data_IF_553533927611
#
_entry.id   IF_553533927611
#
_cell.length_a   1.000
_cell.length_b   1.000
_cell.length_c   1.000
_cell.angle_alpha   90.00
_cell.angle_beta   90.00
_cell.angle_gamma   90.00
#
_symmetry.space_group_name_H-M   'P 1'
#
loop_
_entity.id
_entity.type
_entity.pdbx_description
1 polymer ?
#
# COMPACT_ATOMS: atom_id res chain seq x y z
N UNK A 1 52.06 31.47 -78.08
CA UNK A 1 51.01 30.72 -77.75
C UNK A 1 51.17 30.25 -76.11
N UNK A 2 49.84 31.03 -75.53
CA UNK A 2 49.28 31.61 -74.23
C UNK A 2 48.50 30.38 -73.86
N UNK A 3 49.21 29.61 -72.83
CA UNK A 3 47.82 28.61 -72.07
C UNK A 3 47.22 29.19 -71.07
N UNK A 4 45.89 29.09 -70.85
CA UNK A 4 44.91 29.87 -70.71
C UNK A 4 44.70 28.24 -69.23
N UNK A 5 45.10 28.47 -68.14
CA UNK A 5 44.69 28.10 -66.72
C UNK A 5 43.29 28.26 -66.35
N UNK A 6 42.82 26.93 -66.56
CA UNK A 6 41.03 26.73 -65.76
C UNK A 6 41.22 26.07 -64.17
N UNK A 7 39.86 27.09 -63.32
CA UNK A 7 39.84 26.97 -62.35
C UNK A 7 39.31 25.65 -62.25
N UNK A 8 39.70 25.19 -61.17
CA UNK A 8 39.40 23.81 -60.26
C UNK A 8 38.25 24.46 -59.75
N UNK A 9 37.15 24.10 -59.91
CA UNK A 9 35.53 23.89 -59.17
C UNK A 9 35.43 22.76 -58.30
N UNK A 10 35.53 22.74 -56.53
CA UNK A 10 35.78 22.23 -56.20
C UNK A 10 34.53 22.29 -55.34
N UNK A 11 33.76 20.76 -55.86
CA UNK A 11 32.04 21.04 -55.51
C UNK A 11 31.86 19.79 -54.32
N UNK A 12 31.99 20.89 -53.02
CA UNK A 12 31.61 20.83 -52.13
C UNK A 12 30.57 20.07 -51.80
N UNK A 13 30.25 18.66 -51.90
CA UNK A 13 28.82 17.93 -51.60
C UNK A 13 28.81 18.07 -49.98
N UNK A 14 27.52 18.91 -49.83
CA UNK A 14 26.71 18.64 -48.10
C UNK A 14 26.45 18.12 -48.39
N UNK A 15 26.48 16.86 -47.07
CA UNK A 15 25.70 15.39 -46.70
C UNK A 15 24.87 16.17 -45.48
N UNK A 16 24.05 16.81 -45.82
CA UNK A 16 22.43 16.73 -44.57
C UNK A 16 22.32 15.39 -44.13
N UNK A 17 22.92 15.53 -43.10
CA UNK A 17 22.38 14.03 -41.70
C UNK A 17 21.09 14.61 -41.76
N UNK A 18 19.99 14.06 -42.14
CA UNK A 18 18.57 14.39 -41.72
C UNK A 18 18.93 13.26 -40.05
N UNK A 19 18.64 13.87 -39.31
CA UNK A 19 18.31 13.43 -37.83
C UNK A 19 17.26 13.42 -38.19
N UNK A 20 16.57 12.08 -38.75
CA UNK A 20 15.38 11.08 -38.19
C UNK A 20 15.10 11.27 -36.94
N UNK A 21 14.49 12.12 -35.90
CA UNK A 21 13.89 12.40 -34.89
C UNK A 21 12.95 10.83 -34.41
N UNK A 22 13.63 9.52 -33.99
CA UNK A 22 12.91 8.80 -33.59
C UNK A 22 12.24 9.04 -32.75
N UNK A 23 11.20 9.28 -32.90
CA UNK A 23 9.63 9.67 -31.85
C UNK A 23 9.35 8.13 -31.66
N UNK A 24 10.12 7.67 -30.45
CA UNK A 24 9.87 6.70 -29.78
C UNK A 24 8.43 6.57 -29.74
N UNK A 25 7.99 6.02 -29.91
CA UNK A 25 6.66 5.39 -29.31
C UNK A 25 7.25 5.33 -27.96
N UNK A 26 6.84 5.92 -27.03
CA UNK A 26 7.45 5.99 -25.74
C UNK A 26 6.17 4.69 -24.71
N UNK A 27 6.85 3.75 -24.80
CA UNK A 27 5.79 2.14 -24.70
C UNK A 27 5.22 2.92 -23.42
N UNK A 28 3.38 2.53 -22.94
CA UNK A 28 2.49 2.82 -21.98
C UNK A 28 3.30 2.92 -20.69
N UNK A 29 3.80 3.06 -19.98
CA UNK A 29 4.58 3.02 -18.73
C UNK A 29 3.45 1.67 -18.17
N UNK A 30 3.91 0.51 -17.50
CA UNK A 30 3.14 -0.13 -16.62
C UNK A 30 2.37 0.34 -15.41
N UNK A 31 1.19 -0.13 -14.98
CA UNK A 31 0.59 -0.01 -13.69
C UNK A 31 1.75 -0.53 -12.51
N UNK A 32 1.86 0.11 -11.54
CA UNK A 32 2.52 -0.42 -10.70
C UNK A 32 1.62 -1.10 -9.03
N UNK A 33 1.37 -2.00 -8.84
CA UNK A 33 0.54 -2.38 -7.85
C UNK A 33 1.02 -2.96 -6.56
N UNK A 34 0.05 -3.08 -6.16
CA UNK A 34 0.34 -2.89 -4.53
C UNK A 34 -0.22 -3.77 -3.88
N UNK A 35 -0.14 -4.81 -3.40
CA UNK A 35 -0.73 -5.75 -2.51
C UNK A 35 -0.71 -5.36 -0.91
N UNK A 36 -1.90 -5.11 -0.50
CA UNK A 36 -1.99 -4.56 0.47
C UNK A 36 -3.44 -5.86 1.44
N UNK A 37 -2.22 -6.51 2.45
CA UNK A 37 -2.66 -7.96 3.09
C UNK A 37 -2.77 -7.83 4.19
N UNK A 38 -3.93 -8.28 4.63
CA UNK A 38 -3.85 -8.13 6.84
C UNK A 38 -5.48 -8.99 7.34
N UNK A 39 -5.62 -7.82 8.23
CA UNK A 39 -6.87 -8.39 8.89
C UNK A 39 -7.73 -6.71 9.55
N UNK A 40 -8.39 -7.17 10.10
CA UNK A 40 -9.10 -5.33 10.38
C UNK A 40 -8.23 -4.50 10.50
N UNK A 41 -7.41 -3.86 10.93
CA UNK A 41 -6.22 -2.76 11.26
C UNK A 41 -6.03 -2.68 9.31
N UNK A 42 -5.76 -3.92 8.60
CA UNK A 42 -5.78 -3.37 7.17
C UNK A 42 -6.95 -3.41 6.55
N UNK A 43 -8.29 -3.26 7.12
CA UNK A 43 -9.37 -3.45 6.48
C UNK A 43 -9.87 -1.83 6.86
N UNK A 44 -9.41 -1.11 7.75
CA UNK A 44 -9.75 -0.10 8.06
C UNK A 44 -10.51 0.41 9.18
N UNK A 45 -9.87 1.00 10.14
CA UNK A 45 -10.80 1.19 11.05
C UNK A 45 -11.23 2.99 11.88
N UNK A 46 -10.10 4.15 11.14
CA UNK A 46 -10.03 4.93 11.29
C UNK A 46 -11.19 5.73 10.99
N UNK A 47 -12.02 6.39 11.99
CA UNK A 47 -13.45 7.24 11.43
C UNK A 47 -12.84 8.59 11.18
N UNK A 48 -13.22 9.12 10.11
CA UNK A 48 -13.60 10.16 9.11
C UNK A 48 -14.21 11.27 9.90
N UNK A 49 -15.42 11.50 10.12
CA UNK A 49 -16.48 12.23 10.38
C UNK A 49 -17.61 12.08 11.23
N UNK A 50 -18.03 10.72 11.77
CA UNK A 50 -18.60 10.39 12.62
C UNK A 50 -18.64 10.94 13.93
N UNK A 51 -19.77 11.41 13.93
CA UNK A 51 -20.13 12.38 15.50
C UNK A 51 -21.15 11.57 16.44
N UNK A 52 -20.98 11.05 17.39
CA UNK A 52 -22.13 10.49 17.97
C UNK A 52 -21.77 10.83 20.02
N UNK A 53 -22.52 10.99 20.74
CA UNK A 53 -22.01 11.06 22.22
C UNK A 53 -21.72 10.18 22.61
N UNK A 54 -22.62 8.83 22.19
CA UNK A 54 -22.36 7.84 22.77
C UNK A 54 -21.19 6.97 21.95
N UNK A 55 -21.29 7.18 20.95
CA UNK A 55 -20.41 5.97 20.17
C UNK A 55 -19.18 6.31 19.62
N UNK A 56 -18.89 7.51 19.64
CA UNK A 56 -18.20 8.46 19.31
C UNK A 56 -17.34 9.21 19.91
N UNK A 57 -17.44 9.16 20.90
CA UNK A 57 -16.85 10.59 21.90
C UNK A 57 -16.71 11.74 21.59
N UNK A 58 -18.06 12.10 20.74
CA UNK A 58 -18.15 13.70 20.11
C UNK A 58 -17.29 13.85 19.69
N UNK A 59 -16.91 12.75 18.21
CA UNK A 59 -15.88 13.08 17.26
C UNK A 59 -14.44 13.66 17.67
N UNK A 60 -13.91 13.14 19.03
CA UNK A 60 -12.82 13.70 18.68
C UNK A 60 -11.80 12.71 18.27
N UNK A 61 -10.56 12.60 17.83
CA UNK A 61 -9.68 11.85 16.76
C UNK A 61 -10.18 11.27 15.39
N UNK A 62 -11.59 12.08 15.28
CA UNK A 62 -11.81 11.58 13.59
C UNK A 62 -11.09 12.59 12.91
N UNK A 63 -10.71 12.30 11.37
CA UNK A 63 -9.98 12.90 10.58
C UNK A 63 -10.83 14.36 10.17
N UNK A 64 -11.81 14.41 10.36
CA UNK A 64 -12.12 16.27 10.37
C UNK A 64 -12.03 17.01 11.23
N UNK A 65 -12.09 16.18 12.73
CA UNK A 65 -11.61 16.56 14.03
C UNK A 65 -9.92 17.38 14.29
N UNK A 66 -9.17 16.18 13.83
CA UNK A 66 -7.64 16.37 13.69
C UNK A 66 -7.79 17.61 13.09
N UNK A 67 -8.50 17.51 11.55
CA UNK A 67 -8.03 18.79 11.09
C UNK A 67 -8.19 20.13 11.05
N UNK A 68 -8.93 20.24 12.18
CA UNK A 68 -9.27 21.58 12.95
C UNK A 68 -8.48 22.00 13.62
N UNK A 69 -6.93 21.37 14.64
CA UNK A 69 -5.96 21.82 15.06
C UNK A 69 -5.21 22.66 13.92
N UNK A 70 -5.21 23.55 14.41
CA UNK A 70 -3.71 24.40 13.16
C UNK A 70 -2.61 23.82 12.94
N UNK A 71 -1.94 23.45 14.16
CA UNK A 71 -0.69 22.45 14.34
C UNK A 71 -0.76 21.26 13.45
N UNK A 72 -1.70 20.84 13.39
CA UNK A 72 -1.74 19.51 12.33
C UNK A 72 -2.42 19.55 11.28
N UNK A 73 -3.01 20.91 11.18
CA UNK A 73 -3.74 21.15 9.66
C UNK A 73 -2.75 20.88 8.10
N UNK A 74 -1.58 21.65 8.25
CA UNK A 74 -0.62 21.11 7.09
C UNK A 74 -0.50 19.84 7.08
N UNK A 75 -0.52 19.11 7.73
CA UNK A 75 -0.28 17.59 7.64
C UNK A 75 -1.24 17.03 6.73
N UNK A 76 -2.45 17.00 7.07
CA UNK A 76 -3.81 16.46 6.15
C UNK A 76 -3.79 17.18 5.12
N UNK A 77 -3.48 18.66 5.15
CA UNK A 77 -4.08 19.80 3.22
C UNK A 77 -4.48 19.04 2.61
N UNK A 78 -3.53 18.35 2.03
CA UNK A 78 -3.55 17.31 0.78
C UNK A 78 -5.00 16.65 0.79
N UNK A 79 -5.63 16.20 1.58
CA UNK A 79 -6.86 15.20 1.76
C UNK A 79 -7.86 16.13 1.26
N UNK A 80 -8.13 17.33 0.94
CA UNK A 80 -8.86 18.06 0.74
C UNK A 80 -8.75 19.34 -0.68
N UNK A 81 -9.39 19.25 -1.62
CA UNK A 81 -9.18 20.03 -2.72
C UNK A 81 -9.60 21.39 -2.29
N UNK A 82 -9.49 22.34 -3.48
CA UNK A 82 -9.64 24.00 -2.87
C UNK A 82 -11.13 24.06 -2.99
N UNK A 83 -12.03 23.22 -3.36
CA UNK A 83 -13.41 23.64 -2.88
C UNK A 83 -13.67 22.74 -1.27
N UNK A 84 -12.78 21.96 -0.49
CA UNK A 84 -13.08 21.50 0.42
C UNK A 84 -14.03 20.25 0.54
N UNK A 85 -13.64 19.59 -0.76
CA UNK A 85 -14.36 17.89 -1.00
C UNK A 85 -13.06 17.33 -0.54
N UNK A 86 -13.55 16.20 -0.49
CA UNK A 86 -12.31 14.87 -0.44
C UNK A 86 -11.60 14.43 -1.53
N UNK A 87 -9.98 14.83 -1.53
CA UNK A 87 -9.41 14.58 -2.81
C UNK A 87 -9.68 13.07 -3.52
N UNK A 88 -9.90 13.24 -4.87
CA UNK A 88 -10.06 11.64 -5.00
C UNK A 88 -8.69 11.62 -6.21
N UNK A 89 -7.54 10.92 -5.99
CA UNK A 89 -6.54 10.46 -7.07
C UNK A 89 -6.41 10.02 -7.57
N UNK A 90 -6.06 10.63 -9.01
CA UNK A 90 -6.57 9.84 -10.52
C UNK A 90 -5.39 8.92 -10.92
N UNK A 91 -3.82 9.25 -10.43
CA UNK A 91 -3.01 8.59 -10.50
C UNK A 91 -2.79 7.39 -9.39
N UNK A 92 -3.65 7.18 -8.33
CA UNK A 92 -3.47 5.74 -7.57
C UNK A 92 -4.99 5.64 -7.49
N UNK A 93 -5.28 4.13 -8.03
CA UNK A 93 -6.62 3.74 -8.02
C UNK A 93 -6.30 2.90 -6.96
N UNK A 94 -7.47 2.10 -5.98
CA UNK A 94 -7.89 0.97 -5.15
C UNK A 94 -9.21 -0.02 -5.97
N UNK A 95 -8.61 -0.96 -5.73
CA UNK A 95 -9.89 -2.31 -5.66
C UNK A 95 -9.62 -3.20 -4.69
N UNK A 96 -10.57 -3.21 -3.89
CA UNK A 96 -10.90 -3.66 -3.01
C UNK A 96 -12.33 -4.48 -2.60
N UNK A 97 -12.34 -6.03 -2.44
CA UNK A 97 -13.55 -6.53 -2.57
C UNK A 97 -14.08 -6.97 -0.88
N UNK A 98 -14.77 -6.20 -0.30
CA UNK A 98 -15.40 -6.69 0.81
C UNK A 98 -16.36 -7.75 0.90
N UNK A 99 -16.74 -7.95 2.18
CA UNK A 99 -17.90 -9.46 2.12
C UNK A 99 -19.22 -8.31 1.97
N UNK A 100 -19.07 -7.32 0.94
CA UNK A 100 -20.43 -6.70 0.94
C UNK A 100 -20.59 -6.25 -0.18
N UNK A 101 -19.39 -5.49 -0.77
CA UNK A 101 -19.26 -5.14 -2.65
C UNK A 101 -17.99 -5.11 -2.29
N UNK A 102 -17.54 -4.81 -4.03
CA UNK A 102 -16.69 -4.53 -3.97
C UNK A 102 -16.31 -2.81 -4.61
N UNK A 103 -15.45 -2.28 -3.69
CA UNK A 103 -15.10 -0.97 -3.66
C UNK A 103 -13.81 -0.59 -4.73
N UNK A 104 -14.13 -0.20 -6.00
CA UNK A 104 -13.00 0.44 -6.52
C UNK A 104 -13.22 1.89 -6.92
N UNK A 105 -11.94 2.22 -7.74
CA UNK A 105 -11.48 3.80 -8.56
C UNK A 105 -10.51 4.64 -7.73
N UNK A 106 -10.42 6.21 -7.81
CA UNK A 106 -8.96 6.92 -7.31
C UNK A 106 -9.12 6.73 -5.81
N UNK A 107 -8.09 7.03 -5.08
CA UNK A 107 -7.77 6.48 -3.75
C UNK A 107 -8.37 8.10 -3.26
N UNK A 108 -9.04 8.00 -2.15
CA UNK A 108 -10.12 8.84 -1.38
C UNK A 108 -9.98 8.07 0.03
N UNK A 109 -11.06 8.93 0.98
CA UNK A 109 -11.72 8.14 2.02
C UNK A 109 -12.72 7.08 1.47
N UNK A 110 -12.92 5.98 2.60
CA UNK A 110 -13.94 4.93 2.50
C UNK A 110 -13.96 3.48 1.68
N UNK A 111 -12.26 3.32 1.61
CA UNK A 111 -12.11 1.94 1.10
C UNK A 111 -11.85 1.18 2.21
N UNK A 112 -12.54 1.24 3.19
CA UNK A 112 -12.40 0.33 4.54
C UNK A 112 -13.55 -0.73 4.53
N UNK A 113 -13.44 -1.44 5.52
CA UNK A 113 -14.21 -3.17 5.49
C UNK A 113 -15.63 -2.74 5.48
N UNK A 114 -15.69 -1.12 6.25
CA UNK A 114 -17.32 -0.80 6.47
C UNK A 114 -18.22 -0.06 5.03
N UNK A 115 -19.47 -0.27 4.91
CA UNK A 115 -20.09 0.86 4.33
C UNK A 115 -19.74 1.95 4.32
N UNK A 116 -20.35 2.82 3.34
CA UNK A 116 -20.27 4.52 3.60
C UNK A 116 -18.85 4.75 2.78
N UNK A 117 -18.48 6.18 3.24
CA UNK A 117 -16.76 6.84 3.35
C UNK A 117 -16.75 7.41 4.49
N UNK A 118 -17.22 6.92 5.73
CA UNK A 118 -16.50 7.25 7.28
C UNK A 118 -16.15 6.51 7.93
N UNK A 119 -15.08 5.61 7.22
CA UNK A 119 -14.04 5.23 7.46
C UNK A 119 -12.57 5.06 6.33
N UNK A 120 -11.46 4.68 6.93
CA UNK A 120 -10.22 4.60 5.90
C UNK A 120 -9.36 3.81 6.99
N UNK A 121 -8.32 3.05 6.15
CA UNK A 121 -7.70 2.66 6.51
C UNK A 121 -6.22 2.81 6.50
N UNK A 122 -4.61 2.45 6.46
CA UNK A 122 -3.30 2.95 5.88
C UNK A 122 -3.65 2.76 4.54
N UNK A 123 -3.72 2.40 3.62
CA UNK A 123 -4.59 2.39 2.14
C UNK A 123 -4.87 3.95 1.99
N UNK A 124 -4.90 4.80 2.34
CA UNK A 124 -5.13 6.76 2.38
C UNK A 124 -3.70 7.12 2.51
N UNK A 125 -3.41 6.98 3.31
CA UNK A 125 -1.87 7.74 3.46
C UNK A 125 -0.82 6.79 2.45
N UNK A 126 -0.65 5.67 2.73
CA UNK A 126 0.01 4.78 2.16
C UNK A 126 0.05 5.01 -0.08
N UNK A 127 -1.22 5.38 -0.46
CA UNK A 127 -1.30 6.13 -1.98
C UNK A 127 -0.92 7.03 -2.35
N UNK A 128 -1.08 8.07 -1.07
CA UNK A 128 -0.14 9.62 -1.16
C UNK A 128 0.98 9.10 -0.95
N UNK A 129 1.93 8.89 -0.42
CA UNK A 129 3.30 8.56 -0.10
C UNK A 129 3.72 8.11 -2.19
N UNK A 130 2.94 6.85 -2.10
CA UNK A 130 3.23 6.24 -2.81
C UNK A 130 3.40 6.87 -5.01
N UNK A 131 2.02 7.23 -4.41
CA UNK A 131 1.84 7.91 -5.58
C UNK A 131 2.04 9.13 -5.92
N UNK A 132 3.05 10.01 -4.50
CA UNK A 132 3.93 11.28 -5.02
C UNK A 132 5.50 10.95 -5.52
N UNK A 133 5.43 9.26 -5.36
CA UNK A 133 6.95 8.85 -4.93
C UNK A 133 7.29 8.63 -6.60
N UNK A 134 6.28 7.70 -7.36
CA UNK A 134 6.08 7.07 -9.12
C UNK A 134 5.62 8.11 -9.60
N UNK A 135 5.78 8.15 -10.84
CA UNK A 135 5.69 9.01 -12.32
C UNK A 135 4.41 7.55 -12.84
N UNK A 136 4.23 6.87 -12.53
CA UNK A 136 2.91 5.32 -12.90
C UNK A 136 2.20 5.68 -12.12
N UNK A 137 0.89 5.41 -13.14
CA UNK A 137 -0.16 4.59 -12.42
C UNK A 137 0.05 3.81 -11.39
N UNK A 138 -0.76 3.94 -10.53
CA UNK A 138 -0.30 3.16 -8.92
C UNK A 138 -1.91 2.80 -8.84
N UNK A 139 -1.53 0.78 -8.63
CA UNK A 139 -2.95 0.13 -7.93
C UNK A 139 -2.90 -0.06 -6.57
N UNK A 140 -3.59 -0.05 -5.67
CA UNK A 140 -3.32 -0.53 -4.27
C UNK A 140 -5.13 -1.66 -4.44
N UNK A 141 -4.18 -3.31 -4.05
CA UNK A 141 -5.23 -4.21 -3.89
C UNK A 141 -5.22 -4.55 -2.46
N UNK A 142 -6.23 -4.34 -2.18
CA UNK A 142 -6.26 -4.44 -0.96
C UNK A 142 -7.01 -5.98 -0.95
N UNK A 143 -6.69 -6.93 0.44
CA UNK A 143 -7.15 -7.99 0.77
C UNK A 143 -6.98 -8.06 1.89
N UNK A 144 -8.10 -7.77 2.68
CA UNK A 144 -7.86 -7.83 4.45
C UNK A 144 -9.61 -8.17 5.06
N UNK A 145 -9.50 -8.89 5.88
CA UNK A 145 -10.48 -9.97 6.58
C UNK A 145 -10.12 -9.82 8.20
N UNK A 146 -11.35 -9.13 8.33
CA UNK A 146 -11.33 -9.05 10.36
C UNK A 146 -10.99 -10.36 11.12
N UNK A 147 -10.21 -10.49 12.10
CA UNK A 147 -10.46 -11.72 12.85
C UNK A 147 -9.57 -12.72 12.36
N UNK A 148 -8.88 -12.89 11.13
CA UNK A 148 -7.74 -13.54 10.81
C UNK A 148 -6.50 -13.93 11.56
N UNK A 149 -5.88 -14.70 11.56
CA UNK A 149 -4.87 -15.43 12.05
C UNK A 149 -4.11 -16.03 10.74
N UNK A 150 -2.46 -15.62 11.07
CA UNK A 150 -1.51 -16.64 10.23
C UNK A 150 -1.44 -17.94 10.21
N UNK A 151 -1.76 -18.09 11.64
CA UNK A 151 -1.68 -19.49 12.09
C UNK A 151 -2.57 -20.14 11.56
N UNK A 152 -3.88 -20.21 11.13
CA UNK A 152 -5.00 -21.00 10.57
C UNK A 152 -5.12 -20.57 9.09
N UNK A 153 -5.85 -19.00 9.02
CA UNK A 153 -6.37 -18.35 7.72
C UNK A 153 -6.08 -18.09 6.47
N UNK A 154 -4.68 -17.36 7.31
CA UNK A 154 -3.99 -16.90 5.80
C UNK A 154 -2.32 -17.95 5.98
N UNK A 155 -2.33 -19.63 6.84
CA UNK A 155 -1.46 -20.16 6.95
C UNK A 155 -1.04 -20.81 5.38
N UNK A 156 0.56 -20.31 5.02
CA UNK A 156 0.80 -20.36 3.81
C UNK A 156 0.95 -21.87 3.61
N UNK A 157 1.17 -22.64 2.23
CA UNK A 157 1.75 -24.06 2.15
C UNK A 157 2.66 -24.58 2.59
N UNK A 158 4.32 -23.85 2.81
CA UNK A 158 5.31 -24.23 3.46
C UNK A 158 5.21 -23.91 4.79
N UNK A 159 4.25 -23.69 5.73
CA UNK A 159 4.13 -23.76 6.83
C UNK A 159 3.33 -25.23 7.18
N UNK A 160 3.27 -25.91 6.50
CA UNK A 160 3.03 -27.49 6.46
C UNK A 160 0.98 -27.60 7.33
N UNK A 161 0.70 -28.87 6.96
CA UNK A 161 -0.75 -28.59 7.61
C UNK A 161 -1.80 -28.16 6.35
N UNK A 162 -3.27 -27.59 6.37
CA UNK A 162 -4.19 -27.25 5.61
C UNK A 162 -3.76 -25.72 5.40
N UNK A 163 -4.08 -25.32 3.85
CA UNK A 163 -3.53 -24.11 3.57
C UNK A 163 -4.86 -23.21 4.01
N UNK A 164 -4.16 -21.73 4.34
CA UNK A 164 -5.28 -21.31 4.70
C UNK A 164 -6.39 -20.35 3.29
N UNK A 165 -7.64 -20.74 3.85
CA UNK A 165 -8.52 -19.92 3.28
C UNK A 165 -7.95 -18.45 2.56
N UNK A 166 -7.73 -17.55 3.55
CA UNK A 166 -7.58 -15.65 3.24
C UNK A 166 -6.50 -16.20 2.52
N UNK A 167 -5.17 -17.26 2.76
CA UNK A 167 -3.96 -16.92 1.83
C UNK A 167 -4.51 -17.39 0.42
N UNK A 168 -5.10 -18.11 -0.01
CA UNK A 168 -6.04 -18.60 -1.52
C UNK A 168 -6.80 -17.51 -1.58
N UNK A 169 -7.53 -17.29 -1.10
CA UNK A 169 -8.64 -15.83 -1.79
C UNK A 169 -7.60 -14.41 -1.60
N UNK A 170 -6.28 -13.85 -1.14
CA UNK A 170 -5.41 -12.98 -1.51
C UNK A 170 -4.97 -13.22 -2.38
N UNK A 171 -4.73 -14.21 -3.03
CA UNK A 171 -4.08 -14.15 -4.47
C UNK A 171 -5.20 -14.30 -5.47
N UNK A 172 -6.12 -14.75 -5.38
CA UNK A 172 -7.73 -14.78 -6.48
C UNK A 172 -7.95 -13.67 -6.29
N UNK A 173 -8.02 -12.94 -5.73
CA UNK A 173 -8.35 -11.57 -5.47
C UNK A 173 -7.80 -10.47 -6.23
N UNK A 174 -5.78 -10.65 -6.23
CA UNK A 174 -5.18 -10.22 -6.96
C UNK A 174 -5.14 -10.71 -8.21
N UNK A 175 -5.65 -11.49 -8.71
CA UNK A 175 -5.76 -12.10 -9.96
C UNK A 175 -6.67 -11.20 -10.50
N UNK A 176 -7.30 -11.01 -10.13
CA UNK A 176 -9.40 -10.99 -10.28
C UNK A 176 -9.00 -9.32 -10.49
N UNK A 177 -8.38 -8.50 -9.68
CA UNK A 177 -8.11 -7.32 -9.56
C UNK A 177 -7.24 -6.79 -11.29
N UNK A 178 -6.34 -7.59 -11.53
CA UNK A 178 -5.37 -7.70 -12.24
C UNK A 178 -5.99 -7.88 -13.73
N UNK A 179 -6.70 -9.01 -13.48
CA UNK A 179 -7.65 -9.53 -14.85
C UNK A 179 -8.43 -8.73 -15.21
N UNK A 180 -9.28 -7.85 -14.81
CA UNK A 180 -10.26 -6.78 -14.57
C UNK A 180 -9.82 -5.17 -14.87
N UNK A 181 -8.65 -4.70 -15.10
CA UNK A 181 -8.08 -3.82 -14.96
C UNK A 181 -8.50 -2.63 -15.75
N UNK A 182 -9.30 -3.02 -17.17
CA UNK A 182 -10.03 -2.03 -18.35
C UNK A 182 -10.99 -2.10 -18.10
N UNK A 183 -11.90 -2.90 -17.20
CA UNK A 183 -13.61 -2.97 -17.16
C UNK A 183 -13.65 -2.07 -15.78
N UNK A 184 -12.70 -2.40 -14.76
CA UNK A 184 -12.26 -1.61 -13.21
C UNK A 184 -11.86 0.15 -13.21
N UNK A 185 -11.14 0.18 -14.36
CA UNK A 185 -10.40 1.32 -14.58
C UNK A 185 -10.68 1.79 -15.55
N UNK A 186 -11.77 2.84 -16.14
CA UNK A 186 -11.71 3.61 -17.95
C UNK A 186 -10.38 3.86 -18.68
N UNK A 187 -9.97 4.47 -17.47
CA UNK A 187 -8.66 5.18 -18.17
C UNK A 187 -7.27 4.39 -18.22
N UNK A 188 -7.25 3.03 -17.78
CA UNK A 188 -6.58 2.32 -17.86
C UNK A 188 -6.53 1.81 -19.27
N UNK A 189 -5.00 2.31 -19.85
CA UNK A 189 -4.14 2.86 -20.95
C UNK A 189 -3.75 1.25 -21.79
N UNK A 190 -3.77 0.01 -21.09
CA UNK A 190 -3.26 -0.96 -21.67
C UNK A 190 -1.59 -1.15 -21.43
N UNK A 191 -1.01 -0.38 -20.78
CA UNK A 191 0.39 -0.31 -20.80
C UNK A 191 0.77 -1.95 -19.86
N UNK A 192 -0.05 -2.89 -19.35
CA UNK A 192 0.33 -3.57 -18.63
C UNK A 192 0.25 -3.43 -17.03
N UNK A 193 0.58 -3.95 -16.32
CA UNK A 193 1.25 -4.18 -15.20
C UNK A 193 2.58 -4.29 -14.28
N UNK A 194 2.96 -4.02 -12.91
CA UNK A 194 4.04 -4.97 -12.20
C UNK A 194 3.80 -4.62 -10.89
N UNK A 195 3.67 -5.92 -10.52
CA UNK A 195 3.63 -6.54 -8.72
C UNK A 195 5.16 -5.77 -8.41
N UNK A 196 4.48 -4.22 -7.67
CA UNK A 196 5.83 -3.61 -6.96
C UNK A 196 5.84 -4.00 -5.37
N UNK A 197 5.52 -4.20 -4.56
CA UNK A 197 5.15 -4.25 -3.10
C UNK A 197 4.27 -5.49 -2.91
N UNK A 198 4.50 -5.83 -1.57
CA UNK A 198 3.47 -6.18 -0.57
C UNK A 198 3.69 -5.50 0.67
N UNK A 199 1.92 -4.95 1.40
CA UNK A 199 2.28 -4.78 2.94
C UNK A 199 1.73 -5.40 3.42
N UNK A 200 1.89 -6.03 5.04
CA UNK A 200 1.20 -7.04 5.80
C UNK A 200 1.06 -6.32 6.96
N UNK A 201 -0.40 -5.96 7.13
CA UNK A 201 -0.56 -5.45 8.34
C UNK A 201 -1.38 -6.57 9.27
N UNK A 202 -1.06 -7.79 9.87
CA UNK A 202 -1.57 -8.45 10.69
C UNK A 202 -0.66 -9.05 11.91
N UNK A 203 -1.38 -9.57 12.77
CA UNK A 203 -0.95 -10.03 13.82
C UNK A 203 -1.84 -10.18 15.26
N UNK A 204 -2.92 -9.57 15.24
CA UNK A 204 -3.63 -9.17 16.59
C UNK A 204 -4.13 -10.72 17.06
N UNK A 205 -4.72 -11.67 16.52
CA UNK A 205 -4.93 -12.50 16.46
C UNK A 205 -4.34 -13.97 16.59
N UNK A 206 -3.14 -13.91 15.81
CA UNK A 206 -2.32 -14.73 16.20
C UNK A 206 -1.50 -14.23 18.22
N UNK A 207 -1.18 -13.42 18.02
CA UNK A 207 -1.04 -12.89 19.45
C UNK A 207 -2.26 -13.15 20.85
N UNK A 208 -3.35 -13.16 20.38
CA UNK A 208 -4.53 -13.73 20.94
C UNK A 208 -4.50 -15.30 21.06
N UNK A 209 -3.49 -16.08 20.43
CA UNK A 209 -3.56 -17.56 20.18
C UNK A 209 -2.32 -17.78 20.86
N UNK A 210 -2.26 -18.40 22.37
CA UNK A 210 -1.05 -18.82 22.71
C UNK A 210 -0.35 -19.51 21.55
N UNK A 211 -0.75 -20.71 20.60
CA UNK A 211 0.17 -21.61 20.30
C UNK A 211 0.58 -21.06 18.47
N UNK A 212 0.06 -20.07 18.54
CA UNK A 212 0.63 -19.41 17.38
C UNK A 212 1.55 -18.13 17.57
N UNK A 213 2.21 -17.89 18.62
CA UNK A 213 2.91 -16.55 18.69
C UNK A 213 4.54 -17.52 18.85
N UNK A 214 4.63 -18.65 19.16
CA UNK A 214 5.87 -18.97 18.41
C UNK A 214 6.04 -19.54 16.91
N UNK A 215 4.89 -19.38 16.43
CA UNK A 215 5.08 -19.73 14.88
C UNK A 215 4.93 -18.80 14.63
N UNK A 216 5.04 -17.42 14.61
CA UNK A 216 4.50 -16.46 13.94
C UNK A 216 5.38 -16.10 12.64
N UNK A 217 6.82 -15.67 13.28
CA UNK A 217 8.01 -15.69 12.55
C UNK A 217 8.32 -16.11 11.35
N UNK A 218 8.10 -17.76 11.62
CA UNK A 218 8.40 -18.72 10.30
C UNK A 218 7.33 -18.96 9.51
N UNK A 219 5.58 -18.78 10.29
CA UNK A 219 4.78 -18.40 9.39
C UNK A 219 4.86 -17.37 8.30
N UNK A 220 4.91 -16.39 9.14
CA UNK A 220 4.82 -15.50 8.08
C UNK A 220 6.56 -14.88 7.29
N UNK A 221 7.26 -15.92 7.67
CA UNK A 221 8.67 -15.94 6.52
C UNK A 221 8.15 -16.78 5.71
N UNK A 222 7.02 -17.69 5.53
CA UNK A 222 7.20 -18.91 4.58
C UNK A 222 5.87 -17.92 3.68
N UNK A 223 4.80 -17.44 4.39
CA UNK A 223 4.41 -16.66 3.62
C UNK A 223 4.73 -15.28 2.66
N UNK A 224 5.46 -14.77 3.37
CA UNK A 224 6.44 -14.14 2.23
C UNK A 224 7.26 -14.54 0.90
N UNK A 225 8.01 -15.83 1.72
CA UNK A 225 8.37 -17.03 -0.20
C UNK A 225 7.45 -17.76 -0.97
N UNK A 226 6.48 -18.05 -0.43
CA UNK A 226 5.14 -18.34 -1.34
C UNK A 226 4.82 -17.36 -1.56
N UNK A 227 4.37 -16.28 -1.20
CA UNK A 227 3.63 -15.37 -2.22
C UNK A 227 4.63 -14.99 -3.86
N UNK A 228 6.03 -14.70 -3.34
CA UNK A 228 7.22 -14.54 -4.14
C UNK A 228 7.33 -15.52 -5.10
N UNK A 229 7.31 -16.88 -5.16
CA UNK A 229 7.33 -18.37 -5.89
C UNK A 229 5.72 -18.00 -6.40
N UNK A 230 5.09 -18.23 -5.68
CA UNK A 230 3.63 -17.97 -6.64
C UNK A 230 3.59 -16.75 -7.48
N UNK A 231 4.06 -15.60 -7.42
CA UNK A 231 3.94 -14.53 -8.24
C UNK A 231 5.79 -14.30 -8.94
N UNK A 232 6.66 -15.21 -9.24
CA UNK A 232 7.51 -15.26 -9.58
C UNK A 232 8.35 -14.11 -9.28
N UNK A 233 8.15 -13.61 -7.83
CA UNK A 233 8.81 -12.38 -7.45
C UNK A 233 10.08 -12.44 -6.66
N UNK A 234 10.70 -13.10 -7.26
CA UNK A 234 11.93 -13.73 -5.83
C UNK A 234 12.32 -12.46 -4.94
N UNK A 235 12.95 -11.17 -5.55
CA UNK A 235 12.61 -10.06 -4.21
C UNK A 235 11.44 -9.12 -4.39
N UNK A 236 10.32 -8.99 -4.32
CA UNK A 236 8.96 -8.69 -4.37
C UNK A 236 9.87 -7.58 -2.77
N UNK A 237 9.75 -6.26 -2.98
CA UNK A 237 9.65 -5.67 -1.68
C UNK A 237 8.36 -6.05 -0.97
N UNK A 238 8.94 -5.78 0.40
CA UNK A 238 7.40 -6.74 1.76
C UNK A 238 7.95 -5.61 3.17
N UNK A 239 6.66 -4.99 3.20
CA UNK A 239 6.76 -3.83 4.18
C UNK A 239 5.66 -4.55 5.63
N UNK A 240 6.29 -4.74 6.64
CA UNK A 240 5.62 -5.69 7.89
C UNK A 240 4.93 -4.55 8.66
N UNK A 241 3.85 -4.04 8.92
CA UNK A 241 3.17 -2.72 9.55
C UNK A 241 3.26 -3.69 11.53
N UNK A 242 3.74 -3.50 12.06
CA UNK A 242 3.35 -3.73 13.83
C UNK A 242 2.22 -3.64 13.69
N UNK A 243 1.17 -5.12 14.33
CA UNK A 243 0.31 -4.72 15.25
C UNK A 243 -0.06 -4.34 16.18
N UNK A 244 -1.16 -3.99 16.12
CA UNK A 244 -2.15 -3.12 17.09
C UNK A 244 -1.39 -2.42 18.17
N UNK A 245 -2.47 -1.68 19.39
CA UNK A 245 -1.63 -1.26 20.31
C UNK A 245 -2.22 -2.51 21.54
N UNK A 246 -0.61 -2.95 21.40
CA UNK A 246 -0.75 -4.09 22.70
C UNK A 246 0.67 -4.00 23.27
N UNK A 247 0.98 -4.40 24.53
CA UNK A 247 1.89 -4.67 25.31
C UNK A 247 2.76 -5.98 24.94
N UNK A 248 2.09 -7.06 24.18
CA UNK A 248 2.80 -8.08 24.11
C UNK A 248 4.38 -8.33 23.27
N UNK A 249 4.86 -8.15 24.27
CA UNK A 249 6.68 -7.40 23.88
C UNK A 249 7.49 -8.71 22.98
N UNK A 250 7.17 -9.98 23.40
CA UNK A 250 7.33 -11.65 22.69
C UNK A 250 6.93 -11.27 21.21
N UNK A 251 5.35 -10.96 21.05
CA UNK A 251 4.92 -10.76 20.33
C UNK A 251 5.28 -9.90 18.79
N UNK A 252 5.61 -8.91 19.35
CA UNK A 252 6.60 -7.67 18.71
C UNK A 252 7.84 -8.20 17.94
N UNK A 253 8.41 -8.49 18.97
CA UNK A 253 9.97 -9.35 18.68
C UNK A 253 10.00 -10.32 17.39
N UNK A 254 8.99 -11.20 17.69
CA UNK A 254 8.43 -12.35 17.03
C UNK A 254 8.18 -11.44 14.93
N UNK A 255 7.62 -10.41 15.00
CA UNK A 255 6.94 -9.62 14.03
C UNK A 255 8.12 -8.86 13.53
N UNK A 256 9.33 -8.56 14.15
CA UNK A 256 9.81 -7.77 13.57
C UNK A 256 11.28 -8.39 13.13
N UNK A 257 11.75 -9.56 13.54
CA UNK A 257 12.59 -10.46 13.73
C UNK A 257 12.49 -11.14 12.37
N UNK A 258 11.26 -11.41 11.50
CA UNK A 258 10.85 -11.21 10.04
C UNK A 258 12.18 -10.89 8.74
N UNK A 259 12.07 -9.22 9.39
CA UNK A 259 12.83 -8.46 8.50
C UNK A 259 14.35 -8.55 8.81
N UNK A 260 14.69 -9.11 9.81
CA UNK A 260 16.20 -9.56 9.98
C UNK A 260 16.88 -10.94 10.04
N UNK A 261 15.76 -11.52 8.69
CA UNK A 261 16.57 -12.63 8.24
C UNK A 261 17.19 -12.53 7.15
N UNK A 262 18.41 -13.58 7.03
CA UNK A 262 19.32 -13.21 6.28
C UNK A 262 18.49 -12.97 4.66
N UNK A 263 18.05 -14.11 4.50
CA UNK A 263 17.19 -14.01 2.81
C UNK A 263 16.34 -13.10 2.65
N UNK A 264 15.83 -12.09 3.49
CA UNK A 264 14.77 -11.27 3.21
C UNK A 264 15.61 -9.55 3.63
N UNK A 265 17.35 -9.49 3.84
CA UNK A 265 17.81 -8.73 3.99
C UNK A 265 17.77 -7.48 2.31
N UNK A 266 17.39 -6.50 3.04
CA UNK A 266 17.11 -5.28 1.41
C UNK A 266 16.08 -5.55 1.06
N UNK A 267 14.72 -6.44 1.01
CA UNK A 267 13.50 -6.69 0.65
C UNK A 267 12.70 -6.48 1.35
N UNK A 268 12.50 -6.81 2.51
CA UNK A 268 11.77 -6.79 3.38
C UNK A 268 12.04 -5.62 4.80
N UNK A 269 11.32 -4.93 5.19
CA UNK A 269 11.51 -3.69 6.19
C UNK A 269 10.00 -3.99 7.36
N UNK A 270 10.44 -3.68 8.47
CA UNK A 270 9.59 -3.31 9.66
C UNK A 270 9.44 -2.34 9.92
N UNK A 271 8.00 -1.90 10.30
CA UNK A 271 7.50 -0.26 10.54
C UNK A 271 6.87 -0.62 11.94
N UNK A 272 7.62 -0.45 12.93
CA UNK A 272 7.21 -0.21 14.49
C UNK A 272 6.05 0.90 14.61
N UNK A 273 4.71 0.53 15.03
CA UNK A 273 3.98 1.59 15.02
C UNK A 273 3.29 1.89 16.25
N UNK A 274 3.63 1.28 17.46
CA UNK A 274 3.61 1.81 19.10
C UNK A 274 4.03 3.49 19.06
N UNK A 275 4.37 4.02 18.78
CA UNK A 275 4.73 5.83 18.84
C UNK A 275 3.51 6.16 18.17
N UNK A 276 2.42 5.54 17.15
CA UNK A 276 1.33 6.24 16.85
C UNK A 276 0.51 6.52 17.60
N UNK A 277 0.12 5.29 18.73
CA UNK A 277 -1.35 5.54 19.50
C UNK A 277 -1.19 6.99 20.00
N UNK A 278 -2.78 7.21 20.38
CA UNK A 278 -3.07 8.16 20.49
C UNK A 278 -4.02 7.78 21.66
N UNK A 279 -4.10 8.59 22.95
CA UNK A 279 -5.25 8.00 24.08
C UNK A 279 -6.28 8.26 23.49
N UNK A 280 -7.23 7.05 24.43
CA UNK A 280 -8.25 6.60 23.92
C UNK A 280 -9.32 7.92 24.59
N UNK A 281 -9.51 8.54 25.30
CA UNK A 281 -10.07 9.46 25.37
C UNK A 281 -9.91 10.91 24.76
N UNK A 282 -8.92 11.15 23.65
CA UNK A 282 -9.04 11.67 22.47
C UNK A 282 -9.37 10.86 21.28
N UNK A 283 -9.82 9.92 21.38
CA UNK A 283 -10.17 8.95 20.31
C UNK A 283 -12.09 8.63 20.15
N UNK A 284 -12.54 8.19 18.97
CA UNK A 284 -13.49 8.29 18.73
C UNK A 284 -14.13 6.67 19.74
N UNK A 285 -12.93 5.69 18.81
CA UNK A 285 -13.73 4.12 19.85
C UNK A 285 -12.81 3.76 21.04
N UNK A 286 -13.72 4.73 21.98
CA UNK A 286 -12.75 4.24 23.24
C UNK A 286 -12.13 3.56 24.44
N UNK A 287 -12.94 1.96 23.62
CA UNK A 287 -12.72 0.73 24.20
C UNK A 287 -12.34 -0.41 23.16
N UNK A 288 -11.94 0.19 21.88
CA UNK A 288 -11.52 -0.43 20.89
C UNK A 288 -9.66 -0.59 20.61
N UNK A 289 -9.24 -0.74 21.61
CA UNK A 289 -7.75 -0.76 21.55
C UNK A 289 -6.76 -1.14 20.65
N UNK A 290 -7.34 -2.57 20.63
CA UNK A 290 -6.61 -2.93 19.17
C UNK A 290 -6.46 -2.87 17.76
N UNK A 291 -7.57 -1.34 18.15
CA UNK A 291 -7.99 -1.24 16.35
C UNK A 291 -7.39 0.78 16.55
N UNK A 292 -6.15 1.03 17.44
CA UNK A 292 -5.23 2.34 18.26
C UNK A 292 -6.82 3.37 18.09
N UNK A 293 -8.21 3.02 18.82
CA UNK A 293 -9.17 3.32 19.29
C UNK A 293 -10.48 4.39 17.90
N UNK A 294 -10.10 3.50 16.68
CA UNK A 294 -10.28 3.97 15.63
C UNK A 294 -10.06 5.42 15.37
N UNK A 295 -8.67 6.13 15.69
CA UNK A 295 -8.05 7.16 15.95
C UNK A 295 -7.58 7.53 14.28
N UNK A 296 -7.64 8.96 13.51
CA UNK A 296 -7.40 9.26 12.24
C UNK A 296 -6.33 9.02 12.23
N UNK A 297 -5.48 9.85 13.24
CA UNK A 297 -4.09 10.38 12.98
C UNK A 297 -2.86 9.19 13.33
N UNK A 298 -3.79 7.99 14.22
CA UNK A 298 -3.04 6.64 14.36
C UNK A 298 -2.84 6.04 12.70
N UNK A 299 -3.98 5.88 12.49
CA UNK A 299 -4.44 5.39 11.03
C UNK A 299 -3.25 6.08 9.89
N UNK A 300 -3.17 7.53 9.90
CA UNK A 300 -2.86 8.35 8.73
C UNK A 300 -1.24 7.94 9.00
N UNK A 301 -0.54 8.16 10.50
CA UNK A 301 0.82 8.13 10.35
C UNK A 301 0.99 6.70 10.00
N UNK A 302 0.39 5.56 10.36
CA UNK A 302 1.19 3.77 9.89
C UNK A 302 1.05 4.11 8.61
N UNK A 303 -0.26 4.74 7.77
CA UNK A 303 -0.10 4.33 5.99
C UNK A 303 1.24 5.25 6.26
N UNK A 304 1.58 6.70 6.42
CA UNK A 304 2.58 7.42 6.26
C UNK A 304 4.13 6.26 5.92
N UNK A 305 4.07 6.21 7.48
CA UNK A 305 5.18 4.86 7.98
C UNK A 305 5.66 3.74 6.79
N UNK A 306 4.48 2.86 6.50
CA UNK A 306 4.25 1.70 5.43
C UNK A 306 4.81 2.19 4.34
N UNK A 307 4.25 3.35 3.67
CA UNK A 307 4.66 4.39 2.78
C UNK A 307 5.58 4.52 2.08
N UNK A 308 6.59 4.71 3.43
CA UNK A 308 8.15 5.90 3.64
C UNK A 308 8.70 4.29 3.34
N UNK A 309 8.63 3.59 4.20
CA UNK A 309 9.75 2.06 4.23
C UNK A 309 9.22 1.64 2.80
N UNK A 310 8.22 1.50 2.14
CA UNK A 310 7.96 0.74 0.75
C UNK A 310 8.91 1.21 -0.30
N UNK A 311 8.78 2.81 -0.29
CA UNK A 311 9.39 4.23 -1.18
C UNK A 311 11.17 3.28 -1.09
N UNK A 312 11.89 3.52 0.28
CA UNK A 312 12.69 2.95 0.63
C UNK A 312 13.53 1.35 -0.02
N UNK A 313 12.44 0.52 0.18
CA UNK A 313 12.94 -1.00 -0.25
C UNK A 313 12.83 -0.15 -2.27
N UNK A 314 11.71 0.00 -2.50
CA UNK A 314 11.97 0.25 -3.89
C UNK A 314 12.76 1.27 -4.94
N UNK A 315 13.96 2.36 -3.79
CA UNK A 315 14.99 3.09 -4.08
C UNK A 315 16.14 1.87 -4.34
N UNK A 316 16.21 0.76 -3.30
CA UNK A 316 17.09 -0.19 -3.08
C UNK A 316 16.97 -1.17 -4.25
N UNK A 317 16.16 -1.88 -4.57
CA UNK A 317 16.06 -2.43 -5.88
C UNK A 317 16.67 -1.69 -7.65
N UNK A 318 16.39 -0.62 -7.57
CA UNK A 318 16.51 0.44 -8.58
C UNK A 318 18.03 0.66 -8.71
N UNK A 319 18.65 -0.09 -7.89
CA UNK A 319 20.78 0.11 -7.63
C UNK A 319 20.87 -1.30 -8.13
#
# INVERSE_FOLDING_TARGET
MKLRKMPCVALVAAVALAAAAHAGMAGKSPVKVFLLAGQSNMEGQAVVDLDHPRDYNGGKGTLVHVMRDPAKAPLYAHLKDKDGKWTVRDDVWVWYKTAHELKKGGLSIGYAGYGGRHHFGPELQFGHVIGNALDNQVLLVKTAWGGKSIYKDFRPPSSGGEVGPCYTQMLAELREALGSLKESFPDYDGGGYEIAGLVWFQGWNDMCTPPAVPEYTQNLANLIQDVRKELKLPHLPVVIGETGNCDHLVFRKAQAAVADLPEFKGTVAFVPTAAFLRPAQESPNVTHGHHWFGNAESYFLIGNALGEAMKGLLHTAAK
#
